data_IF_901328067096
#
_entry.id   IF_901328067096
#
_cell.length_a   1.000
_cell.length_b   1.000
_cell.length_c   1.000
_cell.angle_alpha   90.00
_cell.angle_beta   90.00
_cell.angle_gamma   90.00
#
_symmetry.space_group_name_H-M   'P 1'
#
loop_
_entity.id
_entity.type
_entity.pdbx_description
1 polymer ?
#
# COMPACT_ATOMS: atom_id res chain seq x y z
N UNK A 1 -0.68 8.84 6.18
CA UNK A 1 0.29 8.63 5.33
C UNK A 1 0.68 10.21 4.65
N UNK A 2 1.37 10.94 5.58
CA UNK A 2 1.01 12.45 5.10
C UNK A 2 2.46 13.01 4.73
N UNK A 3 3.02 12.23 4.81
CA UNK A 3 5.08 12.68 3.75
C UNK A 3 4.86 12.31 3.07
N UNK A 4 4.21 12.05 2.01
CA UNK A 4 3.88 11.32 0.76
C UNK A 4 3.62 13.12 -0.18
N UNK A 5 4.35 13.46 -1.29
CA UNK A 5 4.37 14.72 -2.05
C UNK A 5 4.06 14.25 -3.25
N UNK A 6 3.48 15.34 -4.26
CA UNK A 6 2.73 16.30 -3.59
C UNK A 6 1.48 16.22 -3.23
N UNK A 7 0.87 14.89 -2.87
CA UNK A 7 -0.17 14.89 -2.45
C UNK A 7 0.34 13.13 -1.56
N UNK A 8 -1.12 13.54 -0.54
CA UNK A 8 -0.83 12.14 0.26
C UNK A 8 -1.02 10.71 0.05
N UNK A 9 -0.14 9.85 0.62
CA UNK A 9 -0.84 8.47 0.38
C UNK A 9 -2.06 8.41 0.15
N UNK A 10 -3.04 8.21 1.24
CA UNK A 10 -4.21 8.10 1.12
C UNK A 10 -5.36 8.43 0.25
N UNK A 11 -5.19 10.15 -0.30
CA UNK A 11 -5.49 10.75 -1.13
C UNK A 11 -5.19 9.93 -2.44
N UNK A 12 -3.55 9.63 -3.22
CA UNK A 12 -3.31 8.49 -3.89
C UNK A 12 -4.23 7.56 -4.13
N UNK A 13 -4.26 6.68 -2.88
CA UNK A 13 -4.72 5.26 -3.06
C UNK A 13 -5.82 5.18 -3.51
N UNK A 14 -7.26 6.75 -2.86
CA UNK A 14 -8.30 7.04 -2.95
C UNK A 14 -8.45 6.52 -4.32
N UNK A 15 -8.03 8.01 -5.26
CA UNK A 15 -8.01 7.83 -6.65
C UNK A 15 -7.38 6.89 -7.09
N UNK A 16 -6.81 5.87 -7.05
CA UNK A 16 -6.70 4.92 -7.53
C UNK A 16 -7.34 3.84 -6.88
N UNK A 17 -8.16 3.61 -6.39
CA UNK A 17 -9.62 3.00 -5.90
C UNK A 17 -10.78 3.13 -6.86
N UNK A 18 -10.76 4.60 -7.23
CA UNK A 18 -11.79 4.97 -8.00
C UNK A 18 -11.99 4.07 -9.59
N UNK A 19 -10.44 3.72 -10.15
CA UNK A 19 -10.60 3.32 -11.52
C UNK A 19 -9.97 1.67 -10.99
N UNK A 20 -9.27 1.13 -9.89
CA UNK A 20 -9.79 -0.61 -9.83
C UNK A 20 -9.07 -0.87 -8.38
N UNK A 21 -10.07 -1.65 -7.63
CA UNK A 21 -9.88 -2.46 -6.55
C UNK A 21 -8.02 -3.09 -6.53
N UNK A 22 -7.99 -3.42 -7.84
CA UNK A 22 -6.21 -3.99 -7.77
C UNK A 22 -5.35 -2.92 -8.25
N UNK A 23 -4.78 -3.02 -6.78
CA UNK A 23 -3.60 -1.28 -6.65
C UNK A 23 -2.34 -2.08 -6.55
N UNK A 24 -1.61 -1.22 -6.90
CA UNK A 24 -0.41 -2.26 -6.18
C UNK A 24 0.68 -0.64 -5.85
N UNK A 25 1.29 -1.06 -4.27
CA UNK A 25 2.38 0.42 -4.06
C UNK A 25 3.33 0.32 -3.72
N UNK A 26 4.26 1.15 -4.28
CA UNK A 26 5.49 0.86 -3.08
C UNK A 26 5.77 1.98 -2.18
N UNK A 27 6.05 1.45 -1.17
CA UNK A 27 6.18 2.23 0.19
C UNK A 27 7.95 2.32 0.60
N UNK A 28 8.29 3.25 0.93
CA UNK A 28 9.93 3.70 1.94
C UNK A 28 9.72 2.69 2.91
N UNK A 29 11.24 2.42 3.38
CA UNK A 29 11.20 0.72 4.64
C UNK A 29 11.22 1.94 5.63
N UNK A 30 10.35 2.75 6.12
CA UNK A 30 10.17 3.62 7.41
C UNK A 30 9.05 4.14 7.00
N UNK A 31 7.91 3.50 6.34
CA UNK A 31 5.97 3.62 6.44
C UNK A 31 5.70 2.90 7.71
N UNK A 32 4.95 3.48 8.52
CA UNK A 32 4.24 2.94 9.13
C UNK A 32 2.96 1.77 9.26
N UNK A 33 3.39 0.25 8.91
CA UNK A 33 2.01 -0.52 8.72
C UNK A 33 0.93 -0.66 9.00
N UNK A 34 0.63 0.09 10.17
CA UNK A 34 -0.62 0.45 10.77
C UNK A 34 -1.48 1.09 9.79
N UNK A 35 -0.73 2.09 9.40
CA UNK A 35 -1.13 2.79 8.51
C UNK A 35 -1.88 2.71 7.44
N UNK A 36 -0.76 1.89 7.06
CA UNK A 36 -1.05 0.88 5.85
C UNK A 36 -2.59 -0.62 5.79
N UNK A 37 -2.58 -0.82 7.03
CA UNK A 37 -3.83 -1.85 7.15
C UNK A 37 -5.41 -0.95 7.13
N UNK A 38 -5.08 0.26 7.86
CA UNK A 38 -5.87 1.34 7.69
C UNK A 38 -6.29 1.57 6.17
N UNK A 39 -5.63 1.17 5.01
CA UNK A 39 -5.97 1.84 4.02
C UNK A 39 -7.10 0.68 3.40
N UNK A 40 -7.11 -0.74 3.74
CA UNK A 40 -7.50 -1.91 3.24
C UNK A 40 -8.80 -1.55 4.24
N UNK A 41 -8.88 -1.07 5.38
CA UNK A 41 -10.18 -1.14 6.32
C UNK A 41 -11.20 -0.29 5.77
N UNK A 42 -10.75 1.13 5.20
CA UNK A 42 -11.28 2.23 4.69
C UNK A 42 -11.70 2.10 3.19
N UNK A 43 -11.08 0.71 2.97
CA UNK A 43 -11.82 0.81 1.40
C UNK A 43 -13.11 0.27 1.53
N UNK A 44 -14.56 0.46 0.47
CA UNK A 44 -15.32 -0.33 0.56
C UNK A 44 -15.68 -1.40 -0.72
N UNK A 45 -15.73 -2.56 -0.83
CA UNK A 45 -15.48 -3.19 0.57
C UNK A 45 -14.26 -3.04 1.42
N UNK A 46 -14.04 -3.89 2.30
CA UNK A 46 -12.83 -3.59 2.71
C UNK A 46 -11.73 -4.61 2.07
N UNK A 47 -10.14 -4.48 1.03
CA UNK A 47 -9.41 -5.25 0.21
C UNK A 47 -8.83 -5.93 1.27
N UNK A 48 -8.76 -7.28 0.65
CA UNK A 48 -7.42 -8.27 1.12
C UNK A 48 -6.25 -7.32 0.64
N UNK A 49 -5.33 -7.36 1.82
CA UNK A 49 -3.72 -6.89 1.77
C UNK A 49 -2.91 -7.85 1.57
N UNK A 50 -1.29 -7.78 1.12
CA UNK A 50 -0.09 -9.06 0.74
C UNK A 50 0.52 -7.48 1.04
N UNK A 51 1.64 -7.64 1.94
CA UNK A 51 3.21 -7.06 2.19
C UNK A 51 4.20 -7.76 1.42
N UNK A 52 5.27 -7.18 0.46
CA UNK A 52 6.28 -8.03 0.52
C UNK A 52 7.28 -6.86 0.57
N UNK A 53 7.90 -7.62 0.96
CA UNK A 53 9.57 -6.97 1.76
C UNK A 53 10.61 -6.86 0.68
N UNK A 54 11.08 -5.76 0.34
CA UNK A 54 12.06 -5.64 -0.87
C UNK A 54 13.65 -5.74 -0.01
N UNK A 55 14.77 -6.35 -0.37
CA UNK A 55 15.63 -6.54 -0.05
C UNK A 55 16.57 -6.68 -1.03
N UNK A 56 17.89 -5.51 -1.21
CA UNK A 56 18.76 -5.13 -2.25
C UNK A 56 20.27 -5.82 -1.16
N UNK A 57 20.84 -6.85 -1.40
CA UNK A 57 21.91 -7.38 -0.95
C UNK A 57 22.06 -7.50 0.76
N UNK A 58 20.80 -7.57 0.93
CA UNK A 58 20.65 -8.18 2.69
C UNK A 58 20.06 -6.76 3.39
N UNK A 59 19.85 -5.51 2.52
CA UNK A 59 19.34 -4.60 2.91
C UNK A 59 18.01 -4.19 2.45
N UNK A 60 17.33 -3.65 4.02
CA UNK A 60 15.45 -3.41 3.64
C UNK A 60 15.54 -2.22 3.16
N UNK A 61 14.99 -2.29 1.62
CA UNK A 61 14.79 -0.62 1.22
C UNK A 61 13.36 -0.70 0.87
N UNK A 62 12.44 -1.42 1.01
CA UNK A 62 10.78 -1.10 1.36
C UNK A 62 9.97 -1.83 1.30
N UNK A 63 8.98 -1.91 1.15
CA UNK A 63 8.01 -2.65 1.36
C UNK A 63 7.27 -2.14 0.08
N UNK A 64 6.24 -3.79 -0.79
CA UNK A 64 5.50 -3.42 -2.17
C UNK A 64 4.15 -4.43 -1.68
N UNK A 65 2.86 -3.39 -2.01
CA UNK A 65 1.61 -3.58 -1.33
C UNK A 65 0.84 -4.27 -2.35
N UNK A 66 0.11 -5.32 -2.18
CA UNK A 66 -0.94 -5.83 -3.46
C UNK A 66 -2.26 -5.39 -2.27
N UNK A 67 -3.16 -4.92 -3.50
CA UNK A 67 -4.63 -4.91 -2.50
C UNK A 67 -5.76 -5.90 -3.96
N UNK A 68 -6.62 -6.21 -3.05
CA UNK A 68 -7.70 -6.70 -3.79
C UNK A 68 -7.06 -8.51 -4.36
N UNK A 69 -7.41 -8.53 -5.70
CA UNK A 69 -7.25 -10.15 -6.45
C UNK A 69 -5.36 -10.23 -6.73
N UNK A 70 -5.11 -8.85 -6.58
CA UNK A 70 -3.48 -9.24 -6.49
C UNK A 70 -3.04 -9.38 -5.37
N UNK A 71 -3.55 -9.68 -4.09
CA UNK A 71 -2.91 -10.37 -3.20
C UNK A 71 -3.05 -11.65 -3.36
N UNK A 72 -1.39 -12.29 -3.29
CA UNK A 72 -1.54 -13.61 -3.51
C UNK A 72 -1.56 -14.13 -1.93
N UNK A 73 -2.50 -15.42 -1.50
CA UNK A 73 -2.35 -15.72 -0.44
C UNK A 73 -1.55 -16.60 0.44
#
# INVERSE_FOLDING_TARGET
MDLLKPKDGYSIFQAAQRITPNVIMFLPRNVNLNQVEELSWLSSPPLMLEIEENYWEGYFKGITIYFGASAHR
#
